data_IF_459915256320
#
_entry.id   IF_459915256320
#
_cell.length_a   1.000
_cell.length_b   1.000
_cell.length_c   1.000
_cell.angle_alpha   90.00
_cell.angle_beta   90.00
_cell.angle_gamma   90.00
#
_symmetry.space_group_name_H-M   'P 1'
#
loop_
_entity.id
_entity.type
_entity.pdbx_description
1 polymer ?
#
# COMPACT_ATOMS: atom_id res chain seq x y z
N UNK A 1 14.46 -2.42 20.87
CA UNK A 1 13.59 -1.10 20.97
C UNK A 1 13.06 -0.80 21.31
N UNK A 2 11.50 -0.24 21.95
CA UNK A 2 10.27 -0.18 22.30
C UNK A 2 9.95 0.95 21.28
N UNK A 3 8.64 0.46 20.71
CA UNK A 3 7.83 1.58 20.00
C UNK A 3 6.51 1.85 20.42
N UNK A 4 5.96 3.34 20.63
CA UNK A 4 4.72 3.67 21.09
C UNK A 4 3.84 4.40 20.96
N UNK A 5 2.54 4.56 20.04
CA UNK A 5 2.25 5.59 19.75
C UNK A 5 2.52 5.93 18.19
N UNK A 6 1.87 7.18 17.82
CA UNK A 6 1.96 7.63 17.06
C UNK A 6 4.06 7.82 16.37
N UNK A 7 4.50 7.15 16.28
CA UNK A 7 6.16 7.37 16.15
C UNK A 7 6.08 7.30 14.62
N UNK A 8 7.66 8.19 13.84
CA UNK A 8 7.34 8.26 12.57
C UNK A 8 9.06 7.95 12.91
N UNK A 9 9.22 6.19 12.31
CA UNK A 9 10.74 5.66 12.52
C UNK A 9 11.03 5.82 11.36
N UNK A 10 12.47 6.52 10.72
CA UNK A 10 13.41 6.38 9.12
C UNK A 10 14.46 5.42 10.20
N UNK A 11 14.47 4.67 8.96
CA UNK A 11 15.59 3.56 8.68
C UNK A 11 16.74 3.75 7.72
N UNK A 12 17.61 4.15 8.38
CA UNK A 12 19.06 5.05 7.40
C UNK A 12 20.25 4.07 7.47
N UNK A 13 20.58 4.03 6.06
CA UNK A 13 21.87 3.12 5.55
C UNK A 13 22.21 2.79 4.15
N UNK A 14 23.35 2.28 4.00
CA UNK A 14 24.11 2.58 2.96
C UNK A 14 23.34 1.37 1.98
N UNK A 15 22.95 1.13 0.66
CA UNK A 15 22.29 0.26 -0.19
C UNK A 15 23.44 -0.82 -0.09
N UNK A 16 22.18 -2.54 0.30
CA UNK A 16 22.90 -3.63 0.89
C UNK A 16 22.99 -3.91 1.93
N UNK A 17 22.94 -2.64 2.60
CA UNK A 17 22.59 -2.86 4.46
C UNK A 17 22.45 -3.44 5.56
N UNK A 18 20.83 -4.10 4.37
CA UNK A 18 20.10 -4.80 5.19
C UNK A 18 18.50 -4.49 5.54
N UNK A 19 17.87 -3.20 5.05
CA UNK A 19 17.49 -2.04 5.55
C UNK A 19 15.69 -3.18 5.51
N UNK A 20 15.65 -3.64 4.21
CA UNK A 20 14.50 -3.91 2.96
C UNK A 20 14.24 -5.70 4.44
N UNK A 21 15.32 -5.95 4.53
CA UNK A 21 15.52 -7.08 5.59
C UNK A 21 14.71 -6.96 6.80
N UNK A 22 15.63 -6.16 7.56
CA UNK A 22 14.59 -5.47 8.62
C UNK A 22 13.77 -5.47 8.67
N UNK A 23 12.73 -4.06 7.70
CA UNK A 23 11.53 -4.16 7.34
C UNK A 23 10.36 -5.24 7.40
N UNK A 24 10.75 -6.30 6.46
CA UNK A 24 10.05 -7.61 6.71
C UNK A 24 10.24 -8.57 8.05
N UNK A 25 11.58 -8.45 8.98
CA UNK A 25 11.33 -8.89 10.06
C UNK A 25 10.32 -8.12 10.82
N UNK A 26 10.44 -6.89 11.05
CA UNK A 26 9.81 -5.85 11.81
C UNK A 26 7.88 -6.40 11.40
N UNK A 27 7.74 -6.51 10.19
CA UNK A 27 6.84 -7.11 9.55
C UNK A 27 6.00 -8.06 10.63
N UNK A 28 6.82 -9.39 10.53
CA UNK A 28 6.63 -10.49 10.72
C UNK A 28 6.55 -10.59 12.62
N UNK A 29 7.12 -9.78 13.06
CA UNK A 29 6.91 -9.55 14.67
C UNK A 29 5.69 -8.36 14.80
N UNK A 30 5.18 -7.54 13.86
CA UNK A 30 4.03 -6.95 14.36
C UNK A 30 2.86 -7.83 13.95
N UNK A 31 3.14 -9.18 13.14
CA UNK A 31 1.71 -9.94 12.99
C UNK A 31 1.99 -10.91 13.93
N UNK A 32 3.08 -10.99 14.69
CA UNK A 32 2.86 -12.45 16.28
C UNK A 32 2.01 -11.04 17.12
N UNK A 33 1.73 -10.18 17.25
CA UNK A 33 1.47 -9.05 18.35
C UNK A 33 -0.24 -9.06 17.77
N UNK A 34 -0.58 -9.94 16.83
CA UNK A 34 -1.73 -9.21 15.99
C UNK A 34 -2.18 -8.08 15.62
N UNK A 35 -1.52 -7.09 15.64
CA UNK A 35 -1.21 -5.84 14.42
C UNK A 35 -1.55 -5.96 13.33
N UNK A 36 -2.40 -4.84 12.66
CA UNK A 36 -3.07 -4.49 11.24
C UNK A 36 -2.19 -4.06 10.70
N UNK A 37 -1.39 -4.58 9.61
CA UNK A 37 0.02 -4.03 8.68
C UNK A 37 -0.42 -3.81 7.86
N UNK A 38 0.30 -2.44 7.44
CA UNK A 38 0.23 -2.05 5.90
C UNK A 38 1.39 -1.86 5.61
N UNK A 39 1.73 -2.80 4.61
CA UNK A 39 3.21 -2.58 4.03
C UNK A 39 3.43 -2.82 2.32
N UNK A 40 3.69 -1.19 2.14
CA UNK A 40 4.15 -1.31 0.72
C UNK A 40 5.94 -1.53 0.19
N UNK A 41 5.77 -2.35 -0.82
CA UNK A 41 7.17 -2.79 -0.75
C UNK A 41 7.81 -1.66 -1.86
N UNK A 42 9.34 -2.10 -1.60
CA UNK A 42 10.31 -1.29 -2.63
C UNK A 42 9.79 -1.44 -4.36
N UNK A 43 9.00 -2.65 -4.69
CA UNK A 43 8.66 -2.80 -5.83
C UNK A 43 7.52 -3.20 -5.78
N UNK A 44 6.84 -3.45 -7.07
CA UNK A 44 5.33 -3.95 -7.05
C UNK A 44 5.50 -5.23 -7.55
N UNK A 45 6.79 -5.81 -7.74
CA UNK A 45 6.41 -6.91 -8.87
C UNK A 45 5.89 -8.25 -8.70
N UNK A 46 5.21 -8.50 -7.35
CA UNK A 46 4.55 -9.33 -7.24
C UNK A 46 2.72 -9.26 -7.20
N UNK A 47 2.64 -7.68 -8.11
CA UNK A 47 1.70 -7.64 -9.11
C UNK A 47 1.40 -7.54 -10.43
N UNK A 48 3.08 -7.54 -11.11
CA UNK A 48 2.99 -7.89 -12.04
C UNK A 48 2.45 -9.20 -12.35
N UNK A 49 2.64 -9.67 -12.11
CA UNK A 49 2.05 -11.47 -12.05
C UNK A 49 0.51 -11.69 -12.19
N UNK A 50 -0.39 -10.48 -11.32
CA UNK A 50 -1.78 -11.27 -11.05
C UNK A 50 -2.76 -10.22 -12.11
N UNK A 51 -3.74 -10.98 -12.84
CA UNK A 51 -4.72 -10.07 -13.31
C UNK A 51 -5.36 -9.46 -12.47
N UNK A 52 -5.29 -9.19 -11.72
CA UNK A 52 -6.54 -8.60 -10.11
C UNK A 52 -6.53 -6.63 -10.80
N UNK A 53 -7.65 -5.82 -10.74
CA UNK A 53 -7.66 -4.95 -11.40
C UNK A 53 -7.90 -4.18 -9.73
N UNK A 54 -7.71 -2.91 -9.98
CA UNK A 54 -7.58 -1.68 -8.44
C UNK A 54 -8.95 -2.16 -7.74
N UNK A 55 -10.29 -2.47 -7.98
CA UNK A 55 -11.61 -2.32 -7.15
C UNK A 55 -11.22 -4.02 -6.80
N UNK A 56 -11.35 -5.12 -7.36
CA UNK A 56 -10.81 -5.88 -6.79
C UNK A 56 -9.78 -6.32 -5.94
N UNK A 57 -9.08 -5.51 -5.94
CA UNK A 57 -7.28 -5.53 -4.75
C UNK A 57 -8.02 -4.79 -3.57
N UNK A 58 -9.01 -3.58 -3.69
CA UNK A 58 -9.46 -3.21 -2.76
C UNK A 58 -11.11 -3.45 -1.94
N UNK A 59 -11.28 -4.54 -2.61
CA UNK A 59 -12.58 -5.51 -1.68
C UNK A 59 -11.91 -6.88 -1.19
N UNK A 60 -12.80 -6.58 -0.47
CA UNK A 60 -12.01 -8.51 0.02
C UNK A 60 -12.91 -9.42 0.28
N UNK A 61 -14.15 -8.93 -0.92
CA UNK A 61 -15.41 -10.08 -1.32
C UNK A 61 -15.97 -8.86 -1.96
N UNK A 62 -16.54 -10.03 -3.22
CA UNK A 62 -17.01 -9.29 -4.32
C UNK A 62 -18.60 -9.38 -4.33
N UNK A 63 -18.82 -8.36 -3.53
CA UNK A 63 -20.58 -7.88 -3.12
C UNK A 63 -20.53 -6.86 -3.34
N UNK A 64 -21.33 -6.40 -4.30
CA UNK A 64 -21.88 -5.33 -4.99
C UNK A 64 -21.70 -4.01 -4.14
N UNK A 65 -21.96 -3.61 -2.61
CA UNK A 65 -21.49 -2.95 -1.93
C UNK A 65 -20.24 -2.82 -1.62
N UNK A 66 -19.43 -3.62 -1.34
CA UNK A 66 -17.44 -3.59 -1.21
C UNK A 66 -17.10 -3.13 -2.47
N UNK A 67 -17.43 -3.37 -4.00
CA UNK A 67 -16.91 -2.53 -5.25
C UNK A 67 -17.50 -1.61 -5.39
N UNK A 68 -18.85 -1.06 -4.46
CA UNK A 68 -19.28 0.41 -4.59
C UNK A 68 -18.60 1.14 -3.58
N UNK A 69 -17.87 0.78 -2.79
CA UNK A 69 -17.06 1.86 -1.43
C UNK A 69 -15.45 1.95 -1.93
N UNK A 70 -15.88 0.77 -2.53
CA UNK A 70 -13.64 0.80 -3.54
C UNK A 70 -14.21 1.53 -4.84
N UNK A 71 -14.62 1.71 -5.47
CA UNK A 71 -15.20 2.49 -6.97
C UNK A 71 -15.05 4.15 -5.97
N UNK A 72 -16.07 4.15 -5.19
CA UNK A 72 -15.59 5.81 -4.67
C UNK A 72 -14.37 6.36 -3.90
N UNK A 73 -13.84 5.27 -2.89
CA UNK A 73 -13.00 5.11 -2.87
C UNK A 73 -11.52 5.62 -3.79
N UNK A 74 -11.57 5.01 -4.80
CA UNK A 74 -10.46 5.20 -6.16
C UNK A 74 -10.86 6.76 -6.59
N UNK A 75 -12.53 6.75 -6.51
CA UNK A 75 -12.76 8.29 -7.11
C UNK A 75 -12.39 9.07 -6.66
N UNK A 76 -12.39 9.17 -5.36
CA UNK A 76 -11.84 10.53 -4.69
C UNK A 76 -10.08 10.50 -4.70
N UNK A 77 -9.76 9.54 -4.95
CA UNK A 77 -8.08 9.71 -5.33
C UNK A 77 -8.26 10.28 -6.82
N UNK A 78 -8.82 10.35 -7.40
CA UNK A 78 -8.86 10.97 -9.41
C UNK A 78 -8.53 9.84 -10.04
N UNK A 79 -9.12 8.20 -9.32
CA UNK A 79 -8.94 7.43 -10.57
C UNK A 79 -10.08 8.05 -11.47
N UNK A 80 -9.57 7.44 -12.72
CA UNK A 80 -10.76 7.30 -13.63
C UNK A 80 -11.55 6.15 -13.57
N UNK A 81 -12.72 5.61 -14.61
CA UNK A 81 -13.34 4.83 -14.41
C UNK A 81 -12.51 3.91 -15.24
N UNK A 82 -12.21 4.23 -16.56
CA UNK A 82 -11.40 2.78 -16.83
C UNK A 82 -10.00 2.55 -16.68
N UNK A 83 -9.36 3.29 -15.39
CA UNK A 83 -8.22 3.00 -14.57
C UNK A 83 -8.27 2.01 -13.63
N UNK A 84 -10.28 2.02 -13.10
CA UNK A 84 -10.05 1.36 -11.73
C UNK A 84 -10.43 -0.50 -12.61
N UNK A 85 -10.79 -0.53 -13.47
CA UNK A 85 -10.59 -2.10 -14.08
C UNK A 85 -9.58 -2.80 -14.75
N UNK A 86 -8.32 -1.35 -15.09
CA UNK A 86 -7.14 -1.69 -16.02
C UNK A 86 -6.76 -2.92 -14.71
N UNK A 87 -5.67 -3.90 -15.03
CA UNK A 87 -4.42 -4.66 -14.32
C UNK A 87 -3.86 -3.60 -13.49
N UNK A 88 -3.86 -4.07 -12.10
CA UNK A 88 -2.77 -3.05 -11.30
C UNK A 88 -1.20 -3.24 -12.00
N UNK A 89 -0.99 -4.16 -13.00
CA UNK A 89 0.32 -4.19 -13.37
C UNK A 89 0.99 -3.00 -14.04
N UNK A 90 -0.31 -2.32 -14.86
CA UNK A 90 -0.55 -1.41 -15.88
C UNK A 90 -0.47 0.26 -15.47
N UNK A 91 -1.02 0.30 -14.07
CA UNK A 91 -0.68 1.31 -13.19
C UNK A 91 0.30 2.08 -13.45
N UNK A 92 0.03 3.65 -12.82
CA UNK A 92 1.57 4.19 -13.09
C UNK A 92 2.30 4.15 -11.37
N UNK A 93 3.47 4.63 -11.53
CA UNK A 93 4.07 3.64 -9.86
C UNK A 93 2.76 5.16 -8.62
N UNK A 94 2.28 5.96 -8.93
CA UNK A 94 1.81 7.45 -8.33
C UNK A 94 0.22 6.81 -7.98
N UNK A 95 -0.08 6.06 -9.46
CA UNK A 95 -1.28 5.23 -8.96
C UNK A 95 -1.55 4.12 -8.30
N UNK A 96 -0.34 3.39 -8.30
CA UNK A 96 -0.15 2.00 -7.42
C UNK A 96 0.22 2.56 -6.06
N UNK A 97 0.78 3.46 -5.36
CA UNK A 97 1.25 4.14 -4.41
C UNK A 97 -0.34 4.29 -3.82
N UNK A 98 -1.35 5.23 -4.14
CA UNK A 98 -2.67 5.80 -4.01
C UNK A 98 -3.50 4.39 -3.66
N UNK A 99 -3.16 3.25 -4.29
CA UNK A 99 -3.86 1.98 -4.20
C UNK A 99 -3.34 1.74 -3.15
N UNK A 100 -2.41 1.50 -2.71
CA UNK A 100 -1.84 0.65 -1.36
C UNK A 100 -2.28 1.79 -0.41
N UNK A 101 -2.15 3.02 -0.27
CA UNK A 101 -2.75 3.73 0.85
C UNK A 101 -4.10 3.48 1.48
N UNK A 102 -4.98 3.43 -0.28
CA UNK A 102 -6.27 3.18 0.00
C UNK A 102 -6.45 1.90 0.71
N UNK A 103 -6.09 1.13 0.68
CA UNK A 103 -5.56 -0.65 0.66
C UNK A 103 -5.62 0.04 2.16
N UNK A 104 -4.22 0.30 2.84
CA UNK A 104 -3.90 0.51 4.46
C UNK A 104 -5.19 1.02 4.98
N UNK A 105 -5.64 1.81 4.51
CA UNK A 105 -6.67 2.85 5.07
C UNK A 105 -7.88 1.83 5.24
N UNK A 106 -8.58 1.41 4.28
CA UNK A 106 -9.58 0.15 4.23
C UNK A 106 -9.56 -0.74 5.66
N UNK A 107 -7.98 -1.49 5.34
CA UNK A 107 -7.88 -2.69 5.93
C UNK A 107 -7.85 -1.64 7.92
N UNK A 108 -7.61 -0.52 8.14
CA UNK A 108 -7.53 -0.13 9.02
C UNK A 108 -6.04 0.05 9.50
N UNK A 109 -5.31 0.21 9.14
CA UNK A 109 -3.63 -0.81 9.24
C UNK A 109 -3.30 -0.03 10.80
N UNK A 110 -2.72 -0.44 11.68
CA UNK A 110 -2.15 0.36 13.28
C UNK A 110 -0.79 0.56 12.56
N UNK A 111 0.10 -0.31 12.01
CA UNK A 111 1.33 -0.26 11.65
C UNK A 111 1.89 -0.18 10.21
N UNK A 112 2.29 1.36 9.65
CA UNK A 112 2.56 1.26 8.45
C UNK A 112 4.15 1.18 8.35
N UNK A 113 4.44 0.62 7.20
CA UNK A 113 5.92 -0.09 7.01
C UNK A 113 5.79 -0.13 5.34
N UNK A 114 6.98 1.14 4.95
CA UNK A 114 7.31 1.39 3.60
C UNK A 114 8.65 1.48 3.71
N UNK A 115 8.86 0.78 1.93
CA UNK A 115 10.01 0.73 1.68
C UNK A 115 9.90 1.04 0.70
N UNK A 116 11.45 2.46 0.75
CA UNK A 116 11.52 3.23 -0.16
C UNK A 116 9.85 4.09 -1.30
N UNK A 117 9.12 4.58 0.05
CA UNK A 117 8.21 5.29 -0.56
C UNK A 117 8.47 6.12 -1.46
N UNK A 118 9.57 6.99 -1.44
CA UNK A 118 9.82 8.45 -2.48
C UNK A 118 9.77 7.54 -4.12
N UNK A 119 10.54 6.77 -4.28
CA UNK A 119 10.56 6.00 -5.63
C UNK A 119 9.64 5.85 -6.41
N UNK A 120 8.01 5.32 -5.96
CA UNK A 120 7.29 4.98 -6.41
C UNK A 120 5.89 6.72 -6.77
N UNK A 121 6.84 7.36 -5.38
CA UNK A 121 5.72 8.64 -5.04
C UNK A 121 6.31 9.66 -5.89
N UNK A 122 5.57 10.55 -6.95
CA UNK A 122 5.85 11.43 -7.49
C UNK A 122 5.77 12.82 -5.97
N UNK A 123 6.31 13.97 -5.61
CA UNK A 123 6.40 15.08 -5.16
C UNK A 123 5.11 15.73 -4.68
N UNK A 124 4.19 15.57 -5.96
CA UNK A 124 2.96 15.92 -6.15
C UNK A 124 2.20 14.78 -5.88
N UNK A 125 2.21 14.09 -4.67
CA UNK A 125 1.12 13.11 -4.42
C UNK A 125 0.53 13.78 -3.37
N UNK A 126 -1.10 15.15 -3.75
CA UNK A 126 -2.06 15.66 -2.95
C UNK A 126 -2.58 14.37 -2.75
N UNK A 127 -2.66 13.78 -1.18
CA UNK A 127 -4.01 12.99 -0.86
C UNK A 127 -4.35 13.84 0.10
N UNK A 128 -5.51 14.61 -0.47
CA UNK A 128 -6.65 15.29 0.07
C UNK A 128 -7.36 14.95 0.99
#
# INVERSE_FOLDING_TARGET
MKVIGPEKICIVGKNGAGKSTLLKKIKNECQSLNLKIGYMPQSYFEFEKTDTNAIEYLSDSFTKDEQTKASNLLGSLNFKREEMFRNIADLSGGQKAKLFFAKMNLDKAEVLILDEPTRNLSPYLNLR
#
